data_IF_597422236566
#
_entry.id   IF_597422236566
#
_cell.length_a   1.000
_cell.length_b   1.000
_cell.length_c   1.000
_cell.angle_alpha   90.00
_cell.angle_beta   90.00
_cell.angle_gamma   90.00
#
_symmetry.space_group_name_H-M   'P 1'
#
loop_
_entity.id
_entity.type
_entity.pdbx_description
1 polymer ?
#
# COMPACT_ATOMS: atom_id res chain seq x y z
N UNK A 1 11.32 -21.98 -2.87
CA UNK A 1 11.84 -20.59 -3.39
C UNK A 1 10.94 -19.54 -3.93
N UNK A 2 10.26 -18.33 -2.82
CA UNK A 2 9.20 -17.86 -3.03
C UNK A 2 9.14 -17.12 -4.25
N UNK A 3 7.77 -16.91 -4.79
CA UNK A 3 7.66 -16.55 -6.56
C UNK A 3 8.52 -14.71 -5.81
N UNK A 4 8.39 -14.27 -5.34
CA UNK A 4 9.52 -13.18 -5.33
C UNK A 4 11.05 -13.70 -5.72
N UNK A 5 11.68 -14.55 -5.01
CA UNK A 5 12.67 -14.51 -5.22
C UNK A 5 12.84 -15.16 -7.03
N UNK A 6 12.01 -15.91 -7.27
CA UNK A 6 11.66 -16.36 -8.80
C UNK A 6 11.48 -15.31 -9.54
N UNK A 7 10.61 -14.32 -9.28
CA UNK A 7 10.82 -13.21 -10.09
C UNK A 7 11.72 -12.30 -10.62
N UNK A 8 12.77 -12.35 -9.47
CA UNK A 8 14.06 -11.72 -8.94
C UNK A 8 14.75 -12.09 -9.46
N UNK A 9 14.81 -13.55 -9.62
CA UNK A 9 16.09 -14.37 -10.64
C UNK A 9 15.99 -14.29 -12.14
N UNK A 10 14.96 -13.78 -12.49
CA UNK A 10 14.37 -13.68 -13.56
C UNK A 10 14.30 -11.95 -14.39
N UNK A 11 14.89 -11.16 -13.27
CA UNK A 11 14.75 -9.48 -13.61
C UNK A 11 13.56 -8.88 -14.19
N UNK A 12 12.22 -9.76 -13.81
CA UNK A 12 10.84 -9.53 -13.80
C UNK A 12 10.54 -8.10 -13.19
N UNK A 13 11.03 -6.92 -13.16
CA UNK A 13 10.73 -6.17 -12.30
C UNK A 13 9.54 -4.90 -12.53
N UNK A 14 9.01 -5.15 -13.46
CA UNK A 14 7.46 -4.84 -13.94
C UNK A 14 7.02 -5.92 -14.71
N UNK A 15 5.71 -6.72 -13.64
CA UNK A 15 4.71 -7.77 -14.43
C UNK A 15 4.05 -6.89 -15.15
N UNK A 16 3.74 -7.00 -16.53
CA UNK A 16 2.75 -6.21 -17.07
C UNK A 16 1.93 -7.04 -16.83
N UNK A 17 0.82 -6.92 -15.92
CA UNK A 17 -0.70 -7.24 -16.07
C UNK A 17 -1.77 -7.89 -17.01
N UNK A 18 -1.19 -6.81 -17.90
CA UNK A 18 -2.26 -7.21 -19.47
C UNK A 18 -1.39 -8.50 -20.48
N UNK A 19 -0.23 -8.52 -20.60
CA UNK A 19 0.38 -9.55 -20.56
C UNK A 19 0.33 -10.83 -20.14
N UNK A 20 0.38 -10.82 -18.73
CA UNK A 20 0.27 -11.89 -18.15
C UNK A 20 -1.58 -12.69 -18.23
N UNK A 21 -2.18 -11.16 -18.13
CA UNK A 21 -3.71 -11.62 -18.15
C UNK A 21 -3.94 -12.45 -19.59
N UNK A 22 -3.34 -11.54 -21.01
CA UNK A 22 -3.18 -12.56 -21.88
C UNK A 22 -2.93 -14.07 -22.19
N UNK A 23 -1.17 -13.71 -21.72
CA UNK A 23 -0.74 -15.32 -21.49
C UNK A 23 -1.41 -16.34 -20.84
N UNK A 24 -2.32 -16.01 -19.85
CA UNK A 24 -3.12 -16.88 -19.09
C UNK A 24 -4.11 -17.61 -19.55
N UNK A 25 -5.00 -16.42 -20.13
CA UNK A 25 -5.95 -16.50 -21.81
C UNK A 25 -5.41 -17.65 -22.29
N UNK A 26 -4.15 -17.21 -23.36
CA UNK A 26 -4.01 -17.91 -24.57
C UNK A 26 -3.18 -19.25 -23.76
N UNK A 27 -2.92 -19.66 -22.96
CA UNK A 27 -2.12 -20.80 -22.52
C UNK A 27 -3.18 -21.58 -21.99
N UNK A 28 -4.59 -21.23 -21.81
CA UNK A 28 -5.84 -21.89 -21.09
C UNK A 28 -5.19 -22.48 -19.54
N UNK A 29 -3.90 -21.82 -18.89
CA UNK A 29 -3.46 -22.77 -17.95
C UNK A 29 -4.40 -22.84 -16.95
N UNK A 30 -5.22 -22.30 -16.83
CA UNK A 30 -6.38 -21.76 -15.35
C UNK A 30 -6.94 -22.86 -16.03
N UNK A 31 -8.55 -23.50 -17.11
CA UNK A 31 -8.57 -24.67 -17.52
C UNK A 31 -7.62 -25.90 -16.94
N UNK A 32 -6.10 -25.91 -17.56
CA UNK A 32 -5.79 -27.42 -17.06
C UNK A 32 -5.70 -27.14 -15.40
N UNK A 33 -5.31 -26.73 -13.99
CA UNK A 33 -5.30 -26.35 -13.64
C UNK A 33 -6.73 -26.91 -13.15
N UNK A 34 -8.03 -25.92 -13.36
CA UNK A 34 -9.32 -26.53 -13.10
C UNK A 34 -9.66 -27.89 -13.09
N UNK A 35 -8.94 -28.55 -14.39
CA UNK A 35 -9.50 -29.88 -14.92
C UNK A 35 -8.53 -30.48 -13.81
N UNK A 36 -7.45 -30.34 -13.42
CA UNK A 36 -6.12 -31.48 -13.05
C UNK A 36 -7.22 -31.30 -11.29
N UNK A 37 -7.57 -30.58 -10.35
CA UNK A 37 -7.36 -30.17 -9.25
C UNK A 37 -8.53 -30.93 -9.05
N UNK A 38 -8.64 -31.64 -7.84
CA UNK A 38 -10.43 -32.00 -6.96
C UNK A 38 -10.75 -31.01 -6.43
N UNK A 39 -10.13 -29.79 -6.02
CA UNK A 39 -10.92 -28.18 -5.37
C UNK A 39 -10.01 -27.21 -5.68
N UNK A 40 -10.43 -26.12 -6.34
CA UNK A 40 -9.25 -24.77 -6.53
C UNK A 40 -10.01 -23.82 -5.29
N UNK A 41 -9.01 -23.58 -4.41
CA UNK A 41 -9.32 -22.53 -3.60
C UNK A 41 -8.87 -21.08 -3.97
N UNK A 42 -9.19 -19.83 -4.12
CA UNK A 42 -8.49 -18.51 -4.21
C UNK A 42 -9.38 -18.07 -3.25
N UNK A 43 -7.81 -17.81 -2.33
CA UNK A 43 -8.77 -16.73 -1.23
C UNK A 43 -7.12 -15.56 -0.83
N UNK A 44 -7.96 -14.49 -0.97
CA UNK A 44 -7.38 -12.98 -0.54
C UNK A 44 -8.16 -11.99 0.08
N UNK A 45 -7.72 -11.14 0.79
CA UNK A 45 -8.39 -10.14 1.43
C UNK A 45 -8.74 -9.13 0.59
N UNK A 46 -8.49 -8.80 -0.78
CA UNK A 46 -8.66 -7.83 -1.73
C UNK A 46 -9.53 -8.05 -2.93
N UNK A 47 -10.11 -9.34 -3.16
CA UNK A 47 -10.24 -10.21 -4.86
C UNK A 47 -11.63 -9.47 -5.16
N UNK A 48 -12.36 -8.11 -4.81
CA UNK A 48 -13.45 -7.45 -5.08
C UNK A 48 -12.85 -6.63 -5.69
N UNK A 49 -13.99 -6.46 -7.37
CA UNK A 49 -15.29 -7.01 -7.60
C UNK A 49 -15.08 -8.29 -7.96
N UNK A 50 -15.69 -9.05 -7.38
CA UNK A 50 -15.75 -11.10 -8.02
C UNK A 50 -16.12 -11.30 -9.22
N UNK A 51 -17.19 -10.45 -9.34
CA UNK A 51 -17.68 -10.03 -10.98
C UNK A 51 -16.90 -10.34 -12.14
N UNK A 52 -15.98 -8.99 -12.20
CA UNK A 52 -14.40 -9.08 -13.56
C UNK A 52 -13.47 -10.29 -12.96
N UNK A 53 -13.01 -10.91 -11.98
CA UNK A 53 -12.38 -12.06 -11.51
C UNK A 53 -13.17 -13.05 -12.24
N UNK A 54 -14.27 -13.42 -11.90
CA UNK A 54 -14.87 -14.65 -12.86
C UNK A 54 -14.85 -14.63 -14.37
N UNK A 55 -15.20 -13.16 -14.45
CA UNK A 55 -15.44 -13.22 -16.39
C UNK A 55 -13.78 -13.31 -16.57
N UNK A 56 -12.95 -13.08 -15.75
CA UNK A 56 -11.33 -13.46 -16.23
C UNK A 56 -10.76 -14.52 -16.32
N UNK A 57 -10.87 -15.19 -15.19
CA UNK A 57 -10.17 -16.33 -14.68
C UNK A 57 -11.11 -17.73 -15.16
N UNK A 58 -12.69 -17.62 -15.06
CA UNK A 58 -13.37 -18.64 -15.06
C UNK A 58 -14.83 -18.37 -15.62
N UNK A 59 -14.72 -17.77 -17.16
CA UNK A 59 -15.65 -17.59 -17.87
C UNK A 59 -16.58 -18.73 -18.75
N UNK A 60 -15.82 -20.01 -18.50
CA UNK A 60 -16.54 -21.25 -18.95
C UNK A 60 -16.67 -22.09 -17.98
N UNK A 61 -16.94 -21.45 -16.54
CA UNK A 61 -17.43 -22.42 -15.58
C UNK A 61 -19.24 -22.04 -15.16
N UNK A 62 -19.96 -22.72 -15.10
CA UNK A 62 -21.52 -22.40 -14.21
C UNK A 62 -21.61 -22.07 -13.46
N UNK A 63 -22.54 -20.99 -12.97
CA UNK A 63 -22.71 -20.29 -11.63
C UNK A 63 -22.52 -21.33 -10.16
N UNK A 64 -22.86 -22.52 -9.93
CA UNK A 64 -23.57 -23.67 -9.67
C UNK A 64 -21.55 -23.86 -9.34
N UNK A 65 -20.69 -24.05 -9.99
CA UNK A 65 -19.60 -24.40 -9.25
C UNK A 65 -18.33 -23.52 -8.69
N UNK A 66 -18.69 -22.35 -8.40
CA UNK A 66 -18.46 -20.90 -8.48
C UNK A 66 -18.81 -20.24 -7.13
N UNK A 67 -18.04 -20.87 -5.73
CA UNK A 67 -18.79 -20.38 -4.82
C UNK A 67 -17.65 -19.59 -3.85
N UNK A 68 -18.29 -18.68 -3.93
CA UNK A 68 -18.10 -17.08 -3.14
C UNK A 68 -18.15 -17.13 -1.42
N UNK A 69 -17.21 -17.23 -0.77
CA UNK A 69 -17.63 -16.54 0.76
C UNK A 69 -16.65 -15.33 1.07
N UNK A 70 -17.03 -14.60 1.89
CA UNK A 70 -16.25 -13.14 2.35
C UNK A 70 -16.35 -13.16 3.67
N UNK A 71 -14.96 -13.60 4.74
CA UNK A 71 -15.17 -13.23 5.66
C UNK A 71 -15.51 -11.80 6.46
N UNK A 72 -16.40 -11.52 7.71
CA UNK A 72 -16.57 -10.37 8.22
C UNK A 72 -15.76 -9.76 8.03
N UNK A 73 -15.53 -8.28 7.76
CA UNK A 73 -13.99 -7.52 8.04
C UNK A 73 -14.11 -7.53 9.80
N UNK A 74 -12.78 -7.96 10.18
CA UNK A 74 -12.03 -7.49 11.73
C UNK A 74 -11.81 -6.12 11.99
N UNK A 75 -11.67 -5.49 11.14
CA UNK A 75 -11.84 -3.83 11.57
C UNK A 75 -13.76 -3.45 11.55
N UNK A 76 -13.84 -2.91 12.70
CA UNK A 76 -14.83 -1.84 12.51
C UNK A 76 -15.10 -0.90 11.84
N UNK A 77 -16.00 -0.69 10.81
CA UNK A 77 -16.47 0.37 10.09
C UNK A 77 -16.08 1.78 10.52
N UNK A 78 -16.23 2.04 11.96
CA UNK A 78 -15.83 3.65 12.65
C UNK A 78 -14.33 3.34 12.66
N UNK A 79 -13.57 2.31 11.83
CA UNK A 79 -12.24 2.95 12.38
C UNK A 79 -11.28 2.83 11.24
N UNK A 80 -12.37 3.18 10.41
CA UNK A 80 -11.40 3.53 8.69
C UNK A 80 -12.83 4.80 8.21
N UNK A 81 -11.93 5.62 7.33
CA UNK A 81 -12.97 6.61 7.14
C UNK A 81 -12.09 7.18 5.56
N UNK A 82 -12.67 6.45 4.57
CA UNK A 82 -12.11 6.63 3.22
C UNK A 82 -13.00 7.75 2.59
N UNK A 83 -11.82 8.53 2.78
CA UNK A 83 -12.00 10.05 1.27
C UNK A 83 -11.28 10.46 0.11
N UNK A 84 -12.13 10.41 -0.39
CA UNK A 84 -11.33 10.83 -2.02
C UNK A 84 -11.44 12.36 -2.14
N UNK A 85 -9.92 12.54 -2.45
CA UNK A 85 -9.87 14.26 -2.34
C UNK A 85 -9.44 14.60 -4.01
N UNK A 86 -10.38 15.46 -4.35
CA UNK A 86 -10.74 15.79 -5.67
C UNK A 86 -9.53 17.28 -5.98
N UNK A 87 -9.43 17.78 -5.06
CA UNK A 87 -9.00 19.37 -5.26
C UNK A 87 -8.30 19.39 -3.90
N UNK A 88 -6.97 20.03 -4.62
CA UNK A 88 -5.70 20.55 -3.49
C UNK A 88 -6.26 21.93 -2.57
N UNK A 89 -5.38 22.03 -1.78
CA UNK A 89 -5.91 23.27 -0.73
C UNK A 89 -5.97 24.74 -1.48
N UNK A 90 -5.38 25.09 -3.04
CA UNK A 90 -5.54 25.84 -3.56
C UNK A 90 -6.99 26.09 -4.47
N UNK A 91 -7.56 24.81 -4.20
CA UNK A 91 -8.94 24.91 -4.94
C UNK A 91 -8.67 24.07 -6.19
N UNK A 92 -7.26 24.11 -7.09
CA UNK A 92 -7.25 23.18 -8.49
C UNK A 92 -7.45 22.14 -8.48
N UNK A 93 -8.17 21.20 -10.00
CA UNK A 93 -8.35 19.98 -9.44
C UNK A 93 -7.37 18.92 -9.53
N UNK A 94 -7.31 17.83 -8.82
CA UNK A 94 -6.17 17.15 -9.45
C UNK A 94 -6.32 15.70 -10.00
N UNK A 95 -5.37 15.74 -11.33
CA UNK A 95 -5.17 14.92 -12.24
C UNK A 95 -4.00 14.12 -12.21
N UNK A 96 -4.28 13.06 -11.51
CA UNK A 96 -2.44 12.01 -11.58
C UNK A 96 -3.09 11.18 -13.05
N UNK A 97 -3.71 11.67 -14.03
CA UNK A 97 -3.10 10.99 -15.48
C UNK A 97 -1.44 11.03 -15.68
N UNK A 98 -1.11 10.14 -16.62
CA UNK A 98 0.08 9.63 -17.16
C UNK A 98 0.68 11.55 -17.80
N UNK A 99 -0.39 12.11 -18.40
CA UNK A 99 -0.01 13.48 -18.98
C UNK A 99 0.35 14.35 -17.87
N UNK A 100 -0.13 14.31 -16.89
CA UNK A 100 -0.52 15.26 -15.88
C UNK A 100 -0.23 15.41 -14.83
N UNK A 101 0.01 13.92 -14.38
CA UNK A 101 0.87 14.02 -13.02
C UNK A 101 2.19 14.71 -12.50
N UNK A 102 3.23 14.85 -13.46
CA UNK A 102 4.12 15.48 -13.84
C UNK A 102 4.07 16.67 -13.71
N UNK A 103 3.21 17.98 -13.64
CA UNK A 103 3.08 18.93 -13.81
C UNK A 103 3.38 19.29 -12.46
N UNK A 104 4.39 20.51 -12.24
CA UNK A 104 4.64 21.27 -11.16
C UNK A 104 3.09 21.72 -10.33
N UNK A 105 2.50 22.04 -10.94
CA UNK A 105 0.60 22.52 -10.08
C UNK A 105 0.48 21.53 -9.30
N UNK A 106 0.14 19.78 -10.03
CA UNK A 106 -0.08 18.63 -9.40
C UNK A 106 0.53 18.48 -7.89
N UNK A 107 2.28 18.26 -8.36
CA UNK A 107 3.25 18.02 -7.47
C UNK A 107 2.93 18.97 -6.04
N UNK A 108 3.03 20.24 -6.50
CA UNK A 108 2.71 21.53 -5.74
C UNK A 108 1.67 20.92 -4.41
N UNK A 109 0.64 21.31 -5.35
CA UNK A 109 -1.22 20.80 -4.78
C UNK A 109 -1.00 20.04 -3.51
N UNK A 110 -0.22 18.79 -3.86
CA UNK A 110 -0.07 16.95 -3.02
C UNK A 110 0.59 17.75 -2.37
N UNK A 111 1.66 18.32 -2.58
CA UNK A 111 2.48 18.68 -0.89
C UNK A 111 1.81 19.85 -0.08
N UNK A 112 1.22 20.44 -0.56
CA UNK A 112 0.43 21.71 0.23
C UNK A 112 -0.60 20.80 0.96
N UNK A 113 -1.41 19.97 0.59
CA UNK A 113 -2.28 19.63 1.15
C UNK A 113 -1.62 18.32 2.31
N UNK A 114 -0.21 17.59 1.83
CA UNK A 114 0.42 16.63 2.85
C UNK A 114 0.81 17.42 3.97
N UNK A 115 1.47 18.88 3.74
CA UNK A 115 2.04 19.75 4.89
C UNK A 115 0.28 20.04 6.27
N UNK A 116 -1.04 19.98 5.07
CA UNK A 116 -1.87 20.35 6.25
C UNK A 116 -2.17 18.84 7.03
N UNK A 117 -1.91 18.04 6.52
CA UNK A 117 -2.51 16.24 6.83
C UNK A 117 -0.98 15.77 8.02
N UNK A 118 -0.04 16.14 7.74
CA UNK A 118 1.24 16.16 8.88
C UNK A 118 0.87 17.18 10.43
N UNK A 119 0.51 17.99 10.17
CA UNK A 119 0.28 18.97 11.25
C UNK A 119 -1.23 18.10 11.83
N UNK A 120 -2.39 17.69 11.15
CA UNK A 120 -3.68 17.14 12.39
C UNK A 120 -3.34 15.47 12.43
N UNK A 121 -2.70 15.24 11.34
CA UNK A 121 -2.36 13.63 12.19
C UNK A 121 -1.63 13.31 13.24
N UNK A 122 -1.84 12.70 14.51
CA UNK A 122 -0.57 12.42 15.40
C UNK A 122 0.39 11.58 15.39
N UNK A 123 0.14 10.54 14.51
CA UNK A 123 1.03 9.19 14.68
C UNK A 123 1.92 9.35 13.13
N UNK A 124 1.80 8.46 12.51
CA UNK A 124 2.71 7.91 10.89
C UNK A 124 1.41 8.48 9.85
N UNK A 125 2.22 8.82 8.49
CA UNK A 125 1.21 8.89 7.31
C UNK A 125 2.19 8.06 6.33
N UNK A 126 1.48 6.54 6.05
CA UNK A 126 1.91 6.33 4.67
C UNK A 126 1.15 6.63 3.14
N UNK A 127 2.32 7.14 2.48
CA UNK A 127 1.94 7.90 0.78
C UNK A 127 2.32 6.87 -0.41
N UNK A 128 1.73 6.00 -0.79
CA UNK A 128 1.79 5.52 -2.27
C UNK A 128 1.63 6.31 -3.19
N UNK A 129 3.05 6.22 -4.05
CA UNK A 129 3.38 6.61 -5.36
C UNK A 129 2.70 5.64 -6.56
N UNK A 130 2.33 5.76 -7.74
CA UNK A 130 2.43 4.89 -8.82
C UNK A 130 4.17 3.73 -9.56
N UNK A 131 5.10 4.78 -9.22
CA UNK A 131 6.36 4.25 -9.54
C UNK A 131 7.68 4.90 -8.60
N UNK A 132 8.58 4.49 -8.22
CA UNK A 132 9.37 5.03 -7.38
C UNK A 132 10.05 6.20 -8.58
N UNK A 133 9.83 6.01 -9.98
CA UNK A 133 11.03 6.97 -10.34
C UNK A 133 9.86 8.33 -10.32
N UNK A 134 8.47 8.11 -10.09
CA UNK A 134 7.27 9.33 -10.12
C UNK A 134 7.91 9.71 -8.37
N UNK A 135 7.96 8.98 -7.90
CA UNK A 135 8.29 9.45 -6.35
C UNK A 135 9.16 9.83 -5.76
N UNK A 136 10.76 9.55 -6.62
CA UNK A 136 11.86 10.67 -6.74
C UNK A 136 11.47 11.61 -7.36
N UNK A 137 10.87 11.75 -8.43
CA UNK A 137 10.65 13.23 -9.12
C UNK A 137 9.84 14.33 -8.44
N UNK A 138 8.73 13.79 -7.09
CA UNK A 138 7.75 14.49 -6.37
C UNK A 138 8.86 15.19 -5.19
N UNK A 139 9.60 13.97 -4.95
CA UNK A 139 10.81 14.26 -3.70
C UNK A 139 11.39 15.32 -3.81
N UNK A 140 12.03 15.21 -5.52
CA UNK A 140 12.79 16.58 -5.59
C UNK A 140 12.29 17.59 -5.55
N UNK A 141 11.26 17.60 -6.38
CA UNK A 141 10.47 18.51 -6.56
C UNK A 141 10.42 19.78 -4.50
N UNK A 142 9.78 18.75 -4.46
CA UNK A 142 9.64 19.22 -2.74
C UNK A 142 10.51 19.83 -2.41
N UNK A 143 11.71 18.99 -2.35
CA UNK A 143 12.91 19.04 -1.90
C UNK A 143 13.81 20.56 -2.33
N UNK A 144 13.41 20.81 -3.45
CA UNK A 144 13.53 22.40 -4.10
C UNK A 144 12.83 23.66 -4.15
N UNK A 145 11.40 23.12 -3.67
CA UNK A 145 10.40 24.28 -3.18
C UNK A 145 10.10 24.32 -1.79
N UNK A 146 11.06 23.39 -1.12
CA UNK A 146 10.67 23.81 0.49
C UNK A 146 9.74 23.09 1.26
N UNK A 147 8.83 22.33 0.29
CA UNK A 147 7.53 21.90 0.86
C UNK A 147 7.85 20.53 1.57
N UNK A 148 9.29 20.31 1.58
CA UNK A 148 10.01 18.41 2.16
C UNK A 148 10.25 19.00 3.60
N UNK A 149 10.63 20.51 3.65
CA UNK A 149 11.43 20.86 4.80
C UNK A 149 10.21 21.59 5.91
N UNK A 150 9.32 22.09 5.24
CA UNK A 150 7.66 22.20 5.81
C UNK A 150 7.14 20.82 6.98
N UNK A 151 7.22 19.82 5.72
CA UNK A 151 7.02 18.23 5.96
C UNK A 151 7.88 17.63 7.24
N UNK A 152 9.19 17.77 7.35
CA UNK A 152 10.51 17.11 8.12
C UNK A 152 10.16 17.57 9.16
N UNK A 153 9.98 19.18 9.22
CA UNK A 153 9.34 20.76 10.58
C UNK A 153 8.21 19.71 11.90
N UNK A 154 8.05 18.99 11.00
CA UNK A 154 6.20 17.69 11.86
C UNK A 154 6.58 16.37 11.90
N UNK A 155 7.06 15.74 10.90
CA UNK A 155 7.08 14.53 11.08
C UNK A 155 8.31 14.34 10.32
N UNK A 156 9.42 13.01 10.56
CA UNK A 156 10.76 12.56 10.23
C UNK A 156 9.94 11.54 8.71
N UNK A 157 10.67 12.10 7.67
CA UNK A 157 10.17 11.57 6.19
C UNK A 157 11.06 10.06 6.08
N UNK A 158 10.23 8.79 5.33
CA UNK A 158 11.04 7.91 5.13
C UNK A 158 10.95 7.36 4.27
N UNK A 159 11.80 7.30 3.43
CA UNK A 159 11.85 6.83 1.87
C UNK A 159 12.30 5.48 1.19
N UNK A 160 11.00 4.25 0.88
CA UNK A 160 11.53 2.82 0.89
C UNK A 160 12.65 2.76 -0.30
N UNK A 161 13.38 1.69 0.36
CA UNK A 161 14.83 1.44 -0.25
C UNK A 161 14.35 0.62 -1.85
N UNK A 162 15.17 0.53 -2.81
CA UNK A 162 15.09 -0.04 -3.65
C UNK A 162 15.27 -1.42 -3.66
N UNK A 163 16.18 -1.93 -2.71
CA UNK A 163 16.61 -3.01 -2.38
C UNK A 163 15.63 -3.55 -1.44
N UNK A 164 15.02 -4.91 -1.66
CA UNK A 164 14.02 -5.36 -0.76
C UNK A 164 14.88 -5.70 0.73
N UNK A 165 16.26 -5.97 0.84
CA UNK A 165 17.06 -6.24 2.04
C UNK A 165 16.69 -5.04 3.18
N UNK A 166 17.07 -4.43 2.17
CA UNK A 166 16.87 -2.51 3.43
C UNK A 166 14.99 -2.14 3.78
N UNK A 167 14.59 -2.69 3.42
CA UNK A 167 13.06 -2.43 3.40
C UNK A 167 12.55 -2.48 5.18
N UNK A 168 12.83 -3.76 5.99
CA UNK A 168 12.48 -4.45 6.79
C UNK A 168 13.60 -3.20 7.97
N UNK A 169 14.94 -2.99 7.38
CA UNK A 169 14.94 -2.09 8.50
C UNK A 169 14.41 -0.82 8.85
N UNK A 170 14.34 -0.14 7.60
CA UNK A 170 13.18 1.28 7.62
C UNK A 170 12.00 1.16 7.91
N UNK A 171 11.28 0.22 7.79
CA UNK A 171 10.13 -0.10 8.72
C UNK A 171 10.20 -0.02 10.00
N UNK A 172 10.99 -0.47 10.32
CA UNK A 172 11.15 -0.91 12.30
C UNK A 172 12.11 0.59 12.86
N UNK A 173 12.42 1.32 11.84
CA UNK A 173 12.84 2.60 12.25
C UNK A 173 11.53 3.80 12.30
N UNK A 174 10.88 3.09 11.27
CA UNK A 174 9.68 4.28 11.21
C UNK A 174 8.44 3.66 12.55
N UNK A 175 8.42 2.65 13.25
CA UNK A 175 7.83 1.91 13.82
C UNK A 175 8.16 2.22 15.39
N UNK A 176 9.43 2.63 15.60
CA UNK A 176 10.53 2.85 16.65
C UNK A 176 9.96 4.44 16.93
N UNK A 177 9.81 5.53 15.68
CA UNK A 177 9.96 6.45 15.78
C UNK A 177 8.49 6.99 15.92
N UNK A 178 7.43 6.17 15.54
CA UNK A 178 6.20 6.44 15.76
C UNK A 178 6.02 6.16 17.36
N UNK A 179 6.28 5.03 17.32
CA UNK A 179 6.19 4.48 19.30
C UNK A 179 7.04 5.56 20.17
N UNK A 180 7.86 6.09 20.12
CA UNK A 180 8.09 6.81 21.04
C UNK A 180 7.34 8.26 20.80
N UNK A 181 7.41 8.95 19.68
CA UNK A 181 6.04 9.82 20.43
C UNK A 181 5.06 9.79 21.47
N UNK A 182 4.47 8.91 21.48
CA UNK A 182 3.74 8.11 22.41
C UNK A 182 4.06 8.11 23.65
N UNK A 183 5.80 7.99 24.20
CA UNK A 183 5.61 7.47 25.45
C UNK A 183 6.15 9.51 25.86
N UNK A 184 5.73 10.49 25.73
CA UNK A 184 5.90 11.81 26.31
C UNK A 184 4.95 12.40 27.17
N UNK A 185 4.84 11.53 28.49
CA UNK A 185 4.64 12.08 29.79
C UNK A 185 5.19 12.08 31.18
N UNK A 186 4.87 13.37 31.73
CA UNK A 186 6.02 13.89 32.72
C UNK A 186 6.04 12.68 33.36
N UNK A 187 7.14 12.01 34.05
CA UNK A 187 7.41 10.84 35.28
C UNK A 187 6.16 11.20 36.47
N UNK A 188 5.58 10.39 36.92
CA UNK A 188 5.59 9.77 38.62
C UNK A 188 5.65 8.86 38.89
N UNK A 189 6.53 8.40 39.78
CA UNK A 189 7.18 7.04 40.32
C UNK A 189 6.20 6.13 40.44
N UNK A 190 6.38 4.64 40.28
CA UNK A 190 6.19 3.41 40.91
C UNK A 190 6.86 2.56 40.26
N UNK A 191 7.72 1.40 41.00
CA UNK A 191 8.12 0.19 40.57
C UNK A 191 7.23 -0.82 40.35
N UNK A 192 7.88 -2.07 38.99
CA UNK A 192 7.31 -2.55 38.30
C UNK A 192 6.42 -3.82 38.79
N UNK A 193 5.31 -3.88 38.21
CA UNK A 193 4.62 -5.31 37.69
C UNK A 193 4.61 -6.05 36.35
N UNK A 194 5.15 -7.42 36.46
CA UNK A 194 4.86 -8.05 35.47
C UNK A 194 3.12 -8.08 34.83
N UNK A 195 3.43 -7.73 33.16
CA UNK A 195 2.50 -7.79 32.55
C UNK A 195 3.07 -7.66 30.97
N UNK A 196 2.94 -8.82 30.45
CA UNK A 196 3.25 -9.19 29.18
C UNK A 196 3.11 -7.91 28.07
N UNK A 197 4.37 -6.97 27.92
CA UNK A 197 4.40 -5.92 26.95
C UNK A 197 4.17 -6.46 25.53
N UNK A 198 3.35 -5.85 25.11
CA UNK A 198 3.72 -5.95 23.26
C UNK A 198 2.44 -6.32 22.87
N UNK A 199 1.41 -6.01 22.63
CA UNK A 199 1.05 -6.44 20.81
C UNK A 199 1.48 -5.66 19.93
N UNK A 200 2.48 -6.15 19.19
CA UNK A 200 3.08 -5.76 18.25
C UNK A 200 2.00 -5.87 17.23
N UNK A 201 1.47 -4.73 16.80
CA UNK A 201 0.65 -4.78 15.69
C UNK A 201 1.49 -5.41 14.71
N UNK A 202 0.66 -6.81 14.14
CA UNK A 202 0.70 -7.72 13.37
C UNK A 202 -0.01 -7.23 11.93
N UNK A 203 -0.79 -5.70 11.70
CA UNK A 203 -1.08 -5.23 10.71
C UNK A 203 -0.39 -4.96 9.68
N UNK A 204 1.02 -4.40 9.69
CA UNK A 204 1.57 -4.00 8.78
C UNK A 204 2.02 -5.49 7.89
N UNK A 205 2.29 -6.30 7.87
CA UNK A 205 2.65 -7.23 7.02
C UNK A 205 1.06 -8.25 6.11
N UNK A 206 0.41 -7.17 6.03
CA UNK A 206 -0.70 -7.33 5.42
C UNK A 206 -0.49 -6.27 4.44
N UNK A 207 -0.37 -5.41 4.64
CA UNK A 207 -0.92 -3.74 3.60
C UNK A 207 0.57 -4.02 2.73
N UNK A 208 1.63 -4.40 2.49
CA UNK A 208 2.79 -4.18 1.66
C UNK A 208 2.61 -5.73 0.71
N UNK A 209 1.62 -6.09 0.84
CA UNK A 209 1.07 -7.31 0.07
C UNK A 209 0.14 -7.38 -1.01
N UNK A 210 -0.76 -6.19 -0.75
CA UNK A 210 -2.07 -5.69 -1.43
C UNK A 210 -2.20 -5.01 -1.95
N UNK A 211 -1.28 -4.31 -2.78
CA UNK A 211 -0.99 -3.42 -3.96
C UNK A 211 -0.37 -4.20 -5.12
N UNK A 212 -0.08 -4.93 -5.68
CA UNK A 212 -0.06 -5.26 -7.12
C UNK A 212 -1.01 -6.18 -7.51
#
# INVERSE_FOLDING_TARGET
MAINDFLFSLNIDNINLVKLLRYMKESSIIHKIVDQAHAVILAGGTLQPIEEMRERLFPWLPLDQLHFFTCSHIVPPESILPIAVSRGPSGHSFDFSYSSRSTSLTIEELGLLLCNLVTVVPEGIVVFFSSFDYEGQVYDFWKQSGILERIMKKKRVFREPRRNTDVELVLKEYQETIGASSSGNPKEDSIPHSGANTSSCSWWEDIGRHQL
#
